data_IF_544964305762
#
_entry.id   IF_544964305762
#
_cell.length_a   1.000
_cell.length_b   1.000
_cell.length_c   1.000
_cell.angle_alpha   90.00
_cell.angle_beta   90.00
_cell.angle_gamma   90.00
#
_symmetry.space_group_name_H-M   'P 1'
#
loop_
_entity.id
_entity.type
_entity.pdbx_description
1 polymer ?
#
# COMPACT_ATOMS: atom_id res chain seq x y z
N UNK A 1 2.19 36.85 -39.11
CA UNK A 1 3.10 35.45 -39.18
C UNK A 1 3.16 35.30 -37.88
N UNK A 2 4.15 35.67 -36.94
CA UNK A 2 4.44 35.40 -35.62
C UNK A 2 3.09 34.73 -34.47
N UNK A 3 1.92 35.41 -35.05
CA UNK A 3 0.79 35.18 -33.65
C UNK A 3 0.17 33.91 -34.13
N UNK A 4 -0.01 33.76 -35.63
CA UNK A 4 -0.96 32.75 -36.13
C UNK A 4 -0.40 31.37 -35.73
N UNK A 5 1.70 31.48 -35.64
CA UNK A 5 2.27 30.45 -35.60
C UNK A 5 2.29 29.62 -34.04
N UNK A 6 2.26 31.14 -33.34
CA UNK A 6 2.01 30.35 -31.60
C UNK A 6 1.09 29.83 -31.31
N UNK A 7 -0.24 30.78 -31.86
CA UNK A 7 -1.51 29.79 -31.80
C UNK A 7 -1.62 28.62 -31.99
N UNK A 8 -1.04 28.10 -33.17
CA UNK A 8 -1.06 26.71 -33.84
C UNK A 8 -0.33 25.50 -32.90
N UNK A 9 1.10 26.17 -32.76
CA UNK A 9 2.13 25.84 -31.31
C UNK A 9 0.84 25.20 -29.93
N UNK A 10 0.51 26.12 -29.49
CA UNK A 10 -0.94 26.43 -28.25
C UNK A 10 -1.81 25.04 -28.00
N UNK A 11 -2.36 25.16 -29.51
CA UNK A 11 -3.47 24.49 -29.97
C UNK A 11 -2.90 22.69 -29.94
N UNK A 12 -2.11 22.77 -30.23
CA UNK A 12 -0.70 21.34 -30.64
C UNK A 12 -0.32 20.56 -29.71
N UNK A 13 -0.12 21.68 -28.29
CA UNK A 13 0.53 21.35 -27.30
C UNK A 13 -1.04 21.29 -26.73
N UNK A 14 -2.01 21.41 -26.65
CA UNK A 14 -3.53 21.25 -26.08
C UNK A 14 -3.77 19.72 -26.24
N UNK A 15 -3.85 19.27 -27.54
CA UNK A 15 -4.15 18.31 -27.94
C UNK A 15 -3.20 17.22 -27.67
N UNK A 16 -2.16 17.18 -27.89
CA UNK A 16 -1.18 15.91 -27.52
C UNK A 16 -1.52 15.91 -25.55
N UNK A 17 -1.53 17.09 -25.15
CA UNK A 17 -1.51 16.77 -23.45
C UNK A 17 -3.26 15.95 -23.21
N UNK A 18 -4.08 16.26 -23.73
CA UNK A 18 -6.09 15.74 -23.78
C UNK A 18 -5.53 14.08 -24.53
N UNK A 19 -4.42 14.13 -25.49
CA UNK A 19 -4.41 12.56 -25.56
C UNK A 19 -3.89 11.74 -24.98
N UNK A 20 -2.81 11.97 -24.51
CA UNK A 20 -1.78 11.57 -23.31
C UNK A 20 -2.50 11.23 -21.83
N UNK A 21 -3.19 11.88 -21.44
CA UNK A 21 -4.47 12.06 -20.19
C UNK A 21 -5.09 11.01 -20.44
N UNK A 22 -6.10 11.03 -21.33
CA UNK A 22 -6.94 9.96 -22.10
C UNK A 22 -6.45 8.92 -21.67
N UNK A 23 -5.11 7.84 -22.72
CA UNK A 23 -4.24 6.90 -22.67
C UNK A 23 -4.37 6.70 -21.31
N UNK A 24 -3.77 7.28 -20.05
CA UNK A 24 -3.05 7.33 -18.60
C UNK A 24 -4.79 6.53 -18.20
N UNK A 25 -5.83 7.68 -18.28
CA UNK A 25 -6.91 6.90 -17.71
C UNK A 25 -7.40 5.64 -18.00
N UNK A 26 -7.33 5.48 -19.10
CA UNK A 26 -8.00 4.09 -19.65
C UNK A 26 -6.51 2.74 -19.06
N UNK A 27 -5.64 3.18 -19.01
CA UNK A 27 -4.73 2.55 -18.44
C UNK A 27 -4.82 1.98 -17.16
N UNK A 28 -5.02 3.32 -16.46
CA UNK A 28 -5.60 3.09 -14.75
C UNK A 28 -6.71 2.16 -14.62
N UNK A 29 -7.85 2.36 -15.44
CA UNK A 29 -9.42 1.63 -15.74
C UNK A 29 -9.06 0.24 -15.88
N UNK A 30 -7.89 -0.19 -16.25
CA UNK A 30 -7.72 -1.71 -16.82
C UNK A 30 -7.32 -2.18 -15.87
N UNK A 31 -6.25 -1.60 -14.96
CA UNK A 31 -5.32 -2.38 -13.90
C UNK A 31 -6.22 -2.09 -12.81
N UNK A 32 -6.92 -1.33 -12.21
CA UNK A 32 -8.13 -1.34 -11.43
C UNK A 32 -9.31 -2.48 -11.33
N UNK A 33 -9.75 -2.71 -13.02
CA UNK A 33 -10.64 -3.83 -13.49
C UNK A 33 -9.54 -5.10 -12.92
N UNK A 34 -8.22 -5.59 -13.59
CA UNK A 34 -7.19 -6.38 -12.72
C UNK A 34 -6.77 -6.71 -11.42
N UNK A 35 -6.91 -5.44 -10.59
CA UNK A 35 -7.09 -5.57 -9.35
C UNK A 35 -8.32 -5.98 -8.14
N UNK A 36 -9.52 -6.07 -9.27
CA UNK A 36 -10.46 -6.73 -8.89
C UNK A 36 -10.64 -8.46 -8.86
N UNK A 37 -9.92 -8.88 -9.21
CA UNK A 37 -9.99 -9.98 -10.19
C UNK A 37 -10.10 -10.90 -8.66
N UNK A 38 -9.72 -12.25 -8.75
CA UNK A 38 -9.41 -13.48 -8.04
C UNK A 38 -8.32 -13.93 -7.57
N UNK A 39 -7.32 -13.83 -8.89
CA UNK A 39 -5.90 -14.80 -8.93
C UNK A 39 -5.25 -13.36 -8.38
N UNK A 40 -4.37 -13.64 -7.10
CA UNK A 40 -3.50 -12.96 -6.51
C UNK A 40 -2.07 -12.82 -7.17
N UNK A 41 -1.57 -13.75 -7.44
CA UNK A 41 0.23 -13.66 -8.34
C UNK A 41 -0.41 -13.46 -9.33
N UNK A 42 -1.80 -13.59 -10.36
CA UNK A 42 -1.81 -13.91 -11.88
C UNK A 42 -2.68 -12.24 -12.40
N UNK A 43 -3.21 -11.73 -11.23
CA UNK A 43 -4.02 -9.91 -11.59
C UNK A 43 -3.55 -8.84 -10.38
N UNK A 44 -3.91 -9.39 -8.99
CA UNK A 44 -3.76 -8.34 -8.10
C UNK A 44 -2.75 -7.66 -7.60
N UNK A 45 -1.07 -8.36 -7.43
CA UNK A 45 -0.26 -7.84 -7.10
C UNK A 45 0.34 -7.07 -8.28
N UNK A 46 0.15 -8.13 -9.57
CA UNK A 46 1.11 -7.03 -10.72
C UNK A 46 0.30 -5.68 -10.91
N UNK A 47 -1.49 -5.76 -10.48
CA UNK A 47 -2.04 -5.16 -11.16
C UNK A 47 -1.46 -3.35 -10.07
N UNK A 48 -1.54 -3.70 -8.64
CA UNK A 48 -1.51 -3.52 -7.53
C UNK A 48 0.22 -2.73 -7.52
N UNK A 49 0.88 -3.39 -8.06
CA UNK A 49 2.88 -3.21 -8.17
C UNK A 49 2.81 -1.54 -9.63
N UNK A 50 1.77 -1.87 -10.17
CA UNK A 50 1.77 -0.99 -11.77
C UNK A 50 0.90 0.20 -11.01
N UNK A 51 -0.03 0.33 -10.60
CA UNK A 51 -1.14 1.17 -10.28
C UNK A 51 -0.12 2.23 -8.58
N UNK A 52 0.41 1.62 -7.75
CA UNK A 52 1.03 2.48 -7.00
C UNK A 52 2.28 3.52 -7.77
N UNK A 53 2.72 3.06 -9.39
CA UNK A 53 3.18 3.67 -9.69
C UNK A 53 3.11 5.88 -10.04
N UNK A 54 1.36 5.56 -10.27
CA UNK A 54 0.31 6.44 -10.65
C UNK A 54 0.77 8.18 -9.25
N UNK A 55 0.74 7.59 -8.05
CA UNK A 55 1.05 8.04 -7.31
C UNK A 55 -0.13 9.35 -6.78
N UNK A 56 0.29 10.19 -6.91
CA UNK A 56 -1.24 11.03 -6.25
C UNK A 56 -2.36 10.78 -7.41
N UNK A 57 -2.01 10.63 -8.40
CA UNK A 57 -3.09 10.20 -9.50
C UNK A 57 -4.32 9.18 -9.48
N UNK A 58 -3.43 8.42 -8.29
CA UNK A 58 -4.54 6.60 -8.23
C UNK A 58 -5.49 7.10 -7.03
N UNK A 59 -5.07 7.78 -6.25
CA UNK A 59 -5.87 8.36 -4.42
C UNK A 59 -7.43 8.33 -5.11
N UNK A 60 -7.54 9.06 -6.02
CA UNK A 60 -9.07 9.61 -5.62
C UNK A 60 -9.60 8.09 -6.45
N UNK A 61 -9.34 7.74 -6.96
CA UNK A 61 -9.86 6.04 -8.03
C UNK A 61 -9.63 5.02 -6.50
N UNK A 62 -9.02 5.08 -5.95
CA UNK A 62 -8.65 4.14 -4.78
C UNK A 62 -9.76 4.02 -4.23
N UNK A 63 -9.47 5.82 -3.48
CA UNK A 63 -11.11 6.34 -2.64
C UNK A 63 -12.34 5.88 -3.14
N UNK A 64 -12.69 5.82 -4.49
CA UNK A 64 -13.92 5.77 -5.12
C UNK A 64 -14.00 4.15 -5.02
N UNK A 65 -13.07 3.11 -5.00
CA UNK A 65 -13.04 1.60 -4.73
C UNK A 65 -13.15 0.93 -2.85
N UNK A 66 -13.11 2.36 -2.65
CA UNK A 66 -13.44 1.76 -1.27
C UNK A 66 -14.86 1.92 -0.44
N UNK A 67 -16.31 2.09 -1.63
CA UNK A 67 -17.29 2.08 -1.37
C UNK A 67 -18.01 0.73 -2.44
N UNK A 68 -16.82 -0.14 -2.75
CA UNK A 68 -17.40 -1.26 -3.17
C UNK A 68 -17.40 -2.61 -2.28
N UNK A 69 -17.96 -3.03 -1.75
CA UNK A 69 -18.79 -4.07 -0.79
C UNK A 69 -18.32 -5.26 -1.31
N UNK A 70 -18.23 -5.33 -2.66
CA UNK A 70 -18.04 -6.75 -2.99
C UNK A 70 -17.12 -7.90 -2.41
N UNK A 71 -17.76 -9.03 -2.53
CA UNK A 71 -16.41 -10.59 -2.11
C UNK A 71 -16.13 -10.83 -2.55
N UNK A 72 -14.92 -10.63 -3.21
CA UNK A 72 -14.23 -11.85 -4.22
C UNK A 72 -12.76 -12.75 -3.62
N UNK A 73 -13.31 -14.19 -3.41
CA UNK A 73 -12.48 -14.99 -2.57
C UNK A 73 -11.49 -14.71 -3.46
N UNK A 74 -10.22 -14.64 -2.90
CA UNK A 74 -8.75 -14.75 -3.90
C UNK A 74 -8.19 -16.47 -3.65
N UNK A 75 -7.68 -16.64 -4.72
CA UNK A 75 -7.33 -17.74 -5.71
C UNK A 75 -5.59 -17.71 -5.81
N UNK A 76 -4.94 -18.56 -5.90
CA UNK A 76 -3.49 -18.80 -6.53
C UNK A 76 -2.98 -17.49 -5.47
N UNK A 77 -3.03 -18.19 -3.96
CA UNK A 77 -2.57 -17.56 -2.74
C UNK A 77 -1.84 -19.03 -2.08
N UNK A 78 -1.17 -19.59 -2.54
CA UNK A 78 0.04 -20.02 -2.01
C UNK A 78 0.89 -19.53 -1.33
N UNK A 79 1.83 -18.82 -1.39
CA UNK A 79 2.37 -18.22 -0.35
C UNK A 79 1.80 -16.81 -0.19
N UNK A 80 0.85 -16.66 0.41
CA UNK A 80 0.18 -15.59 0.93
C UNK A 80 -0.66 -15.93 2.33
N UNK A 81 0.12 -15.51 3.34
CA UNK A 81 -0.76 -15.34 4.60
C UNK A 81 -1.60 -14.15 4.88
N UNK A 82 -2.86 -14.61 4.96
CA UNK A 82 -3.55 -12.73 4.74
C UNK A 82 -5.02 -13.78 5.89
N UNK A 83 -6.05 -12.59 6.38
CA UNK A 83 -7.41 -12.80 7.13
C UNK A 83 -7.81 -14.03 6.31
N UNK A 84 -8.31 -13.86 4.90
CA UNK A 84 -9.03 -15.34 4.28
C UNK A 84 -8.13 -16.77 4.38
N UNK A 85 -6.60 -16.54 4.60
CA UNK A 85 -6.37 -18.00 3.64
C UNK A 85 -6.34 -18.93 5.10
N UNK A 86 -6.76 -20.27 4.27
CA UNK A 86 -7.23 -21.74 4.82
C UNK A 86 -5.98 -22.24 4.75
N UNK A 87 -5.14 -22.27 4.13
CA UNK A 87 -3.87 -23.72 4.50
C UNK A 87 -2.74 -22.48 4.58
N UNK A 88 -2.09 -22.72 5.56
CA UNK A 88 -0.59 -22.41 5.78
C UNK A 88 0.80 -23.54 5.28
N UNK A 89 1.62 -22.78 4.80
CA UNK A 89 2.85 -24.15 4.20
C UNK A 89 3.89 -23.65 4.78
N UNK A 90 4.20 -22.65 6.45
CA UNK A 90 5.26 -22.73 6.94
C UNK A 90 5.75 -21.11 6.52
N UNK A 91 5.76 -20.49 5.29
CA UNK A 91 6.16 -19.28 4.67
C UNK A 91 5.38 -18.36 3.98
N UNK A 92 5.37 -17.18 3.93
CA UNK A 92 4.90 -16.59 2.93
C UNK A 92 4.58 -15.03 3.43
N UNK A 93 4.24 -14.52 2.41
CA UNK A 93 4.03 -12.78 2.46
C UNK A 93 3.27 -12.42 3.33
N UNK A 94 2.70 -12.12 4.31
CA UNK A 94 2.38 -11.61 5.24
C UNK A 94 1.66 -10.54 4.98
N UNK A 95 -0.09 -10.27 5.15
CA UNK A 95 -0.98 -9.07 4.50
C UNK A 95 -1.62 -9.46 5.43
N UNK A 96 -1.88 -8.19 6.58
CA UNK A 96 -2.62 -8.34 7.56
C UNK A 96 -4.15 -7.57 6.91
N UNK A 97 -4.47 -7.77 5.76
CA UNK A 97 -5.79 -6.99 5.70
C UNK A 97 -6.25 -8.53 4.66
N UNK A 98 -7.75 -8.13 5.30
CA UNK A 98 -8.50 -8.42 4.61
C UNK A 98 -9.22 -8.86 3.39
N UNK A 99 -8.15 -9.44 2.46
CA UNK A 99 -8.19 -8.87 0.98
C UNK A 99 -9.00 -9.53 0.01
N UNK A 100 -10.04 -10.40 0.30
CA UNK A 100 -11.05 -11.27 -0.23
C UNK A 100 -12.33 -9.85 -0.43
N UNK A 101 -12.10 -8.70 0.41
CA UNK A 101 -13.36 -7.87 -0.04
C UNK A 101 -12.35 -6.99 -0.69
N UNK A 102 -13.35 -5.88 -1.66
CA UNK A 102 -12.93 -5.20 -2.95
C UNK A 102 -12.62 -3.62 -2.09
N UNK A 103 -13.24 -3.23 -1.06
CA UNK A 103 -13.07 -1.97 -0.39
C UNK A 103 -11.59 -2.47 0.69
N UNK A 104 -11.49 -3.00 0.70
CA UNK A 104 -10.01 -3.67 2.12
C UNK A 104 -9.00 -3.95 0.60
N UNK A 105 -8.73 -4.35 -0.08
CA UNK A 105 -7.81 -4.18 -1.58
C UNK A 105 -7.49 -2.72 -1.58
N UNK A 106 -8.46 -2.17 -2.01
CA UNK A 106 -8.21 -0.67 -2.17
C UNK A 106 -7.60 0.06 -0.80
N UNK A 107 -8.28 0.15 0.19
CA UNK A 107 -7.39 0.48 1.35
C UNK A 107 -6.13 0.09 1.41
N UNK A 108 -6.02 -1.15 1.35
CA UNK A 108 -4.43 -1.88 1.78
C UNK A 108 -3.57 -0.94 0.70
N UNK A 109 -3.72 -0.32 -0.72
CA UNK A 109 -2.82 0.13 -1.49
C UNK A 109 -2.88 1.56 -1.08
N UNK A 110 -4.33 2.20 -0.86
CA UNK A 110 -4.30 3.60 -0.56
C UNK A 110 -3.40 3.60 0.90
N UNK A 111 -3.69 2.86 1.50
CA UNK A 111 -2.64 3.13 2.79
C UNK A 111 -1.21 2.96 2.65
N UNK A 112 -0.88 1.92 1.84
CA UNK A 112 0.75 1.73 1.25
C UNK A 112 1.37 3.12 0.46
N UNK A 113 0.31 3.72 -0.56
CA UNK A 113 0.35 4.84 -1.16
C UNK A 113 0.60 6.39 -0.27
N UNK A 114 0.06 6.10 0.54
CA UNK A 114 0.43 7.36 1.20
C UNK A 114 0.76 7.27 2.66
N UNK A 115 0.61 6.25 3.13
CA UNK A 115 1.86 6.32 3.87
C UNK A 115 0.76 6.59 5.50
N UNK A 116 -0.63 6.57 5.28
CA UNK A 116 -1.61 6.67 6.23
C UNK A 116 -1.80 5.72 6.75
N UNK A 117 -2.68 5.45 7.94
CA UNK A 117 -3.26 3.93 8.65
C UNK A 117 -5.00 4.86 8.76
N UNK A 118 -5.72 4.48 7.83
CA UNK A 118 -7.39 4.65 7.51
C UNK A 118 -8.08 3.22 8.58
N UNK A 119 -7.18 2.69 8.89
CA UNK A 119 -7.75 1.58 9.79
C UNK A 119 -8.17 0.26 8.57
N UNK A 120 -8.09 0.10 7.72
CA UNK A 120 -8.24 -1.28 6.84
C UNK A 120 -7.41 -2.22 7.61
N UNK A 121 -6.45 -2.07 7.93
CA UNK A 121 -5.41 -3.22 8.38
C UNK A 121 -6.39 -4.12 9.57
N UNK A 122 -6.55 -5.55 9.65
CA UNK A 122 -7.12 -6.27 10.60
C UNK A 122 -6.27 -6.39 11.64
N UNK A 123 -6.89 -5.90 12.93
CA UNK A 123 -5.86 -6.44 14.36
C UNK A 123 -6.33 -7.93 14.59
N UNK A 124 -7.03 -8.51 14.40
CA UNK A 124 -7.66 -9.82 14.77
C UNK A 124 -6.74 -10.51 14.29
N UNK A 125 -5.91 -10.25 13.37
CA UNK A 125 -4.89 -11.18 12.87
C UNK A 125 -3.02 -10.34 12.67
N UNK A 126 -2.65 -10.42 13.26
CA UNK A 126 -0.84 -10.21 13.76
C UNK A 126 0.36 -10.96 14.08
N UNK A 127 1.11 -10.70 14.19
CA UNK A 127 2.18 -11.50 14.15
C UNK A 127 2.25 -12.19 15.78
N UNK A 128 2.10 -11.91 16.77
CA UNK A 128 1.27 -12.74 17.82
C UNK A 128 0.76 -13.68 17.64
N UNK A 129 -0.29 -13.55 16.91
CA UNK A 129 -1.56 -14.48 16.31
C UNK A 129 -1.02 -15.56 15.38
N UNK A 130 -0.54 -15.12 14.54
CA UNK A 130 0.37 -16.26 13.68
C UNK A 130 1.26 -16.74 14.70
N UNK A 131 2.11 -16.35 15.43
CA UNK A 131 3.43 -17.37 15.86
C UNK A 131 2.47 -18.50 17.17
N UNK A 132 1.47 -17.77 17.65
CA UNK A 132 0.44 -18.89 18.26
C UNK A 132 0.01 -20.04 17.54
N UNK A 133 -0.70 -19.57 16.12
CA UNK A 133 -0.61 -20.75 15.48
C UNK A 133 0.17 -21.34 14.79
N UNK A 134 1.18 -21.13 14.20
CA UNK A 134 2.73 -21.57 14.04
C UNK A 134 2.68 -22.68 14.74
N UNK A 135 3.09 -22.49 16.22
CA UNK A 135 3.28 -23.23 17.14
C UNK A 135 2.89 -24.28 17.96
N UNK A 136 0.67 -23.69 17.52
CA UNK A 136 -0.44 -24.80 17.82
C UNK A 136 -0.24 -26.60 16.98
N UNK A 137 0.39 -26.13 15.39
CA UNK A 137 0.42 -26.72 14.72
C UNK A 137 1.14 -27.17 14.17
N UNK A 138 2.27 -27.33 14.59
CA UNK A 138 3.56 -27.47 14.53
C UNK A 138 4.10 -29.63 14.24
N UNK A 139 3.26 -29.92 14.63
CA UNK A 139 3.08 -31.75 14.74
C UNK A 139 2.75 -31.57 13.50
N UNK A 140 1.30 -30.98 13.10
CA UNK A 140 0.69 -31.27 11.67
C UNK A 140 1.69 -30.73 10.63
N UNK A 141 1.90 -29.50 10.76
CA UNK A 141 2.95 -29.44 9.64
C UNK A 141 4.23 -30.01 9.51
N UNK A 142 5.11 -30.49 10.68
CA UNK A 142 5.94 -31.42 10.14
C UNK A 142 5.56 -32.81 9.63
N UNK A 143 4.06 -33.11 9.61
CA UNK A 143 4.10 -34.79 8.67
C UNK A 143 3.50 -34.27 7.77
N UNK A 144 2.66 -32.86 7.07
CA UNK A 144 1.88 -32.61 5.92
C UNK A 144 3.03 -31.77 5.32
N UNK A 145 3.55 -30.98 5.57
CA UNK A 145 3.98 -29.74 5.23
C UNK A 145 3.48 -28.73 5.16
N UNK A 146 1.85 -28.91 5.94
CA UNK A 146 1.20 -27.94 5.89
C UNK A 146 -0.30 -28.36 7.13
N UNK A 147 -1.12 -27.18 7.11
CA UNK A 147 -2.49 -27.08 8.16
C UNK A 147 -3.24 -26.18 7.84
N UNK A 148 -4.49 -26.78 8.22
CA UNK A 148 -5.55 -25.81 7.97
C UNK A 148 -5.89 -24.55 8.62
N UNK A 149 -6.21 -23.49 8.55
CA UNK A 149 -6.23 -22.22 9.45
C UNK A 149 -7.58 -22.16 9.69
N UNK A 150 -8.08 -21.83 10.57
CA UNK A 150 -9.54 -21.23 11.00
C UNK A 150 -9.46 -19.80 12.61
N UNK A 151 -9.53 -18.88 11.52
CA UNK A 151 -10.03 -18.04 12.46
C UNK A 151 -11.23 -17.62 13.46
N UNK A 152 -10.77 -18.13 14.64
CA UNK A 152 -12.13 -18.49 15.41
C UNK A 152 -12.91 -16.94 15.93
N UNK A 153 -12.47 -16.12 15.45
CA UNK A 153 -13.00 -14.75 16.11
C UNK A 153 -13.53 -13.99 14.58
N UNK A 154 -14.76 -14.22 13.84
CA UNK A 154 -15.67 -13.92 12.59
C UNK A 154 -16.62 -12.76 13.19
N UNK A 155 -16.19 -11.39 13.43
CA UNK A 155 -17.10 -10.50 13.04
C UNK A 155 -18.01 -10.42 12.30
N UNK A 156 -19.19 -10.43 12.62
CA UNK A 156 -20.26 -10.49 11.22
C UNK A 156 -19.95 -9.81 10.10
N UNK A 157 -19.86 -10.20 8.86
CA UNK A 157 -19.97 -9.63 7.46
C UNK A 157 -20.87 -7.98 7.44
N UNK A 158 -21.93 -8.00 7.77
CA UNK A 158 -22.53 -6.82 8.18
C UNK A 158 -21.73 -5.83 8.68
N UNK A 159 -21.06 -6.08 9.91
CA UNK A 159 -20.71 -4.99 11.02
C UNK A 159 -19.60 -4.70 10.29
N UNK A 160 -18.99 -5.46 9.54
CA UNK A 160 -17.60 -4.92 8.83
C UNK A 160 -18.22 -4.32 7.71
N UNK A 161 -18.97 -4.12 6.89
CA UNK A 161 -19.69 -3.18 5.59
C UNK A 161 -19.94 -2.47 6.37
N UNK A 162 -20.64 -1.72 7.66
CA UNK A 162 -21.20 -0.48 8.19
C UNK A 162 -19.60 0.11 8.38
N UNK A 163 -18.80 -0.59 9.03
CA UNK A 163 -17.68 -0.17 9.41
C UNK A 163 -16.75 0.61 8.14
N UNK A 164 -16.72 -0.56 7.05
CA UNK A 164 -16.01 0.40 5.91
C UNK A 164 -16.35 1.44 5.69
N UNK A 165 -17.81 1.95 5.75
CA UNK A 165 -18.61 3.21 5.20
C UNK A 165 -18.37 4.03 5.93
N UNK A 166 -17.45 4.19 6.96
CA UNK A 166 -17.34 4.91 7.70
C UNK A 166 -15.31 5.34 7.68
N UNK A 167 -14.98 4.35 7.23
CA UNK A 167 -13.44 4.26 6.91
C UNK A 167 -13.36 5.00 5.73
N UNK A 168 -14.61 4.14 4.73
CA UNK A 168 -14.39 5.12 2.92
C UNK A 168 -14.51 6.66 3.17
N UNK A 169 -15.70 7.23 4.19
CA UNK A 169 -15.70 8.60 4.65
C UNK A 169 -14.56 9.24 5.14
N UNK A 170 -13.88 8.63 5.89
CA UNK A 170 -12.71 9.22 6.69
C UNK A 170 -11.55 9.35 5.58
N UNK A 171 -11.89 8.68 4.34
CA UNK A 171 -10.38 8.09 3.88
C UNK A 171 -10.60 9.62 2.87
N UNK A 172 -12.20 9.79 2.65
CA UNK A 172 -13.01 11.12 1.35
C UNK A 172 -12.09 12.23 1.92
N UNK A 173 -12.69 12.41 2.75
CA UNK A 173 -12.58 13.79 4.30
C UNK A 173 -11.25 13.76 3.86
N UNK A 174 -10.11 13.22 4.36
CA UNK A 174 -8.57 13.49 4.43
C UNK A 174 -8.46 14.04 3.15
N UNK A 175 -8.76 13.26 2.00
CA UNK A 175 -8.03 13.61 0.31
C UNK A 175 -8.62 15.01 0.64
N UNK A 176 -9.72 15.28 0.91
CA UNK A 176 -10.35 16.61 0.04
C UNK A 176 -9.74 17.87 0.98
N UNK A 177 -8.92 17.81 2.06
CA UNK A 177 -8.23 18.40 2.85
C UNK A 177 -6.45 18.74 2.51
N UNK A 178 -6.22 17.21 2.22
CA UNK A 178 -5.00 17.33 1.85
C UNK A 178 -4.51 17.23 0.44
N UNK A 179 -4.97 17.06 -0.80
CA UNK A 179 -4.72 16.72 -2.36
C UNK A 179 -4.15 17.56 -2.97
N UNK A 180 -4.13 18.94 -2.38
CA UNK A 180 -3.36 20.27 -2.90
C UNK A 180 -1.83 20.18 -2.09
N UNK A 181 -1.54 19.59 -1.22
CA UNK A 181 -0.09 19.73 -0.68
C UNK A 181 0.56 18.35 -0.65
N UNK A 182 -0.30 17.22 -1.01
CA UNK A 182 -0.07 16.02 -1.26
C UNK A 182 0.95 15.98 -2.44
N UNK A 183 2.36 15.32 -2.00
CA UNK A 183 3.13 14.40 -2.67
C UNK A 183 3.69 13.25 -1.95
N UNK A 184 4.24 12.41 -2.37
CA UNK A 184 4.61 11.26 -1.59
C UNK A 184 6.11 11.62 -0.84
N UNK A 185 6.87 12.39 -0.93
CA UNK A 185 8.16 13.25 -0.42
C UNK A 185 7.78 13.45 1.29
N UNK A 186 6.35 14.15 0.86
CA UNK A 186 5.61 14.78 2.24
C UNK A 186 5.22 13.68 2.56
N UNK A 187 4.21 12.78 2.16
CA UNK A 187 3.83 11.72 2.98
C UNK A 187 4.72 10.83 3.92
N UNK A 188 6.26 10.63 2.86
CA UNK A 188 7.14 10.02 4.14
C UNK A 188 7.36 10.74 5.30
N UNK A 189 8.09 12.24 4.98
CA UNK A 189 7.93 13.22 5.95
C UNK A 189 6.87 13.04 7.06
N UNK A 190 5.82 13.39 6.87
CA UNK A 190 4.89 13.29 7.53
C UNK A 190 4.63 11.52 8.72
N UNK A 191 4.90 10.90 7.45
CA UNK A 191 4.42 9.19 8.70
C UNK A 191 5.80 8.75 9.07
N UNK A 192 6.71 9.60 9.02
CA UNK A 192 8.11 9.43 10.18
C UNK A 192 7.78 10.56 11.29
N UNK A 193 7.33 11.51 10.88
CA UNK A 193 6.91 12.40 12.51
C UNK A 193 5.69 11.55 13.31
N UNK A 194 5.15 10.62 12.96
CA UNK A 194 4.11 10.40 13.34
C UNK A 194 4.28 9.13 14.55
N UNK A 195 3.50 8.81 15.64
CA UNK A 195 3.37 8.35 16.44
C UNK A 195 2.59 7.19 16.50
N UNK A 196 1.66 7.07 15.31
CA UNK A 196 1.70 5.90 14.36
C UNK A 196 2.48 4.73 13.85
N UNK A 197 2.25 3.59 14.68
CA UNK A 197 3.26 2.92 14.48
C UNK A 197 2.96 2.13 13.42
N UNK A 198 1.74 1.92 12.49
CA UNK A 198 1.63 1.17 11.28
C UNK A 198 1.91 2.48 10.20
N UNK A 199 1.81 3.33 10.47
CA UNK A 199 2.34 4.45 9.60
C UNK A 199 4.23 4.54 9.74
N UNK A 200 4.85 4.49 10.62
CA UNK A 200 5.90 4.09 10.76
C UNK A 200 6.22 2.65 9.86
N UNK A 201 5.77 1.44 10.32
CA UNK A 201 6.04 0.36 9.49
C UNK A 201 5.62 0.12 8.28
N UNK A 202 4.75 1.02 7.63
CA UNK A 202 4.35 1.37 6.23
C UNK A 202 5.79 2.41 5.32
N UNK A 203 6.00 3.29 6.09
CA UNK A 203 7.11 3.99 5.76
C UNK A 203 8.67 3.31 5.48
N UNK A 204 8.85 2.51 6.47
CA UNK A 204 10.03 2.08 6.68
C UNK A 204 10.18 0.59 5.63
N UNK A 205 8.76 -0.08 6.03
CA UNK A 205 9.04 -1.19 4.76
C UNK A 205 8.80 -0.42 2.89
N UNK A 206 8.44 0.68 2.79
CA UNK A 206 8.74 1.32 1.11
C UNK A 206 10.37 2.05 1.28
N UNK A 207 10.71 2.35 2.24
CA UNK A 207 12.13 3.17 2.24
C UNK A 207 13.30 1.47 2.11
N UNK A 208 12.87 0.47 2.05
CA UNK A 208 13.93 -0.59 2.56
C UNK A 208 13.75 -1.63 1.21
N UNK A 209 12.12 -1.33 0.67
CA UNK A 209 11.63 -2.73 -0.13
C UNK A 209 10.58 -2.17 -1.08
N UNK A 210 10.70 -0.58 -1.08
CA UNK A 210 9.97 -0.51 -2.37
C UNK A 210 10.05 -0.50 -3.55
N UNK A 211 9.70 -1.01 -4.43
CA UNK A 211 9.26 -1.48 -5.83
C UNK A 211 9.01 0.36 -7.15
N UNK A 212 8.16 0.76 -6.27
CA UNK A 212 7.57 1.56 -7.35
C UNK A 212 8.45 3.02 -6.94
N UNK A 213 9.11 3.64 -8.30
CA UNK A 213 9.88 5.26 -8.00
C UNK A 213 8.85 5.84 -6.77
N UNK A 214 9.70 6.85 -6.31
CA UNK A 214 8.90 8.53 -5.71
C UNK A 214 9.19 9.11 -6.24
N UNK A 215 8.55 10.01 -6.49
CA UNK A 215 8.79 10.93 -7.47
C UNK A 215 9.93 12.20 -7.01
N UNK A 216 10.68 12.45 -7.82
CA UNK A 216 11.81 13.81 -6.94
C UNK A 216 12.70 13.01 -6.18
N UNK A 217 12.52 11.61 -5.79
CA UNK A 217 13.19 11.34 -4.33
C UNK A 217 14.98 11.26 -5.19
N UNK A 218 15.57 12.20 -4.94
CA UNK A 218 17.03 12.49 -5.11
C UNK A 218 17.72 11.59 -3.73
N UNK A 219 18.71 10.88 -4.38
CA UNK A 219 20.08 10.60 -3.26
C UNK A 219 20.21 11.95 -2.52
N UNK A 220 20.68 12.98 -2.68
CA UNK A 220 20.62 14.19 -2.03
C UNK A 220 19.22 14.54 -1.23
N UNK A 221 18.37 14.86 -1.70
CA UNK A 221 17.10 14.64 -1.07
C UNK A 221 16.99 14.17 0.21
N UNK A 222 16.74 12.44 -0.01
CA UNK A 222 16.81 11.45 0.68
C UNK A 222 17.89 11.66 2.02
N UNK A 223 19.22 12.09 1.69
CA UNK A 223 20.54 11.85 2.71
C UNK A 223 20.16 13.23 3.22
N UNK A 224 19.74 14.36 2.84
CA UNK A 224 19.54 15.92 3.70
C UNK A 224 18.11 16.13 4.18
N UNK A 225 17.12 15.42 3.64
CA UNK A 225 15.72 15.79 4.73
C UNK A 225 15.03 14.61 4.95
N UNK A 226 15.56 13.29 5.00
CA UNK A 226 14.70 12.26 5.32
C UNK A 226 15.55 11.24 6.13
N UNK A 227 17.16 11.02 5.71
CA UNK A 227 17.88 10.56 6.73
C UNK A 227 17.99 11.26 8.05
N UNK A 228 18.01 12.16 8.11
CA UNK A 228 18.02 13.11 9.52
C UNK A 228 16.94 12.72 10.39
N UNK A 229 15.62 12.83 9.73
CA UNK A 229 14.72 12.15 10.73
C UNK A 229 14.91 11.30 11.00
N UNK A 230 14.63 9.55 10.17
CA UNK A 230 15.26 8.63 10.15
C UNK A 230 16.44 8.31 12.20
N UNK A 231 17.21 9.13 11.76
CA UNK A 231 18.22 9.30 12.59
C UNK A 231 18.12 9.51 14.30
N UNK A 232 17.08 10.87 14.07
CA UNK A 232 16.30 11.28 15.54
C UNK A 232 15.53 10.45 15.91
N UNK A 233 15.04 9.75 14.97
CA UNK A 233 13.59 8.82 15.52
C UNK A 233 14.64 7.22 16.23
N UNK A 234 15.80 7.11 15.64
CA UNK A 234 16.53 5.68 16.36
C UNK A 234 17.40 6.01 17.94
N UNK A 235 16.80 7.48 18.07
CA UNK A 235 16.92 7.94 19.59
C UNK A 235 15.90 7.33 20.40
N UNK A 236 14.46 7.13 19.97
CA UNK A 236 13.38 7.06 20.52
C UNK A 236 13.53 5.23 20.53
N UNK A 237 12.77 4.89 22.27
CA UNK A 237 12.72 3.97 22.29
C UNK A 237 10.93 3.47 22.36
N UNK A 238 10.18 4.18 21.37
CA UNK A 238 8.47 3.48 21.69
C UNK A 238 8.48 2.27 20.71
N UNK A 239 9.40 1.98 19.94
CA UNK A 239 8.88 0.98 19.03
C UNK A 239 9.99 -0.05 18.80
N UNK A 240 10.06 -1.55 19.50
CA UNK A 240 11.02 -2.00 19.05
C UNK A 240 11.56 -2.70 17.71
N UNK A 241 10.24 -2.64 17.02
CA UNK A 241 10.51 -3.86 15.63
C UNK A 241 10.58 -2.29 14.48
N UNK A 242 10.11 -1.01 15.11
CA UNK A 242 10.49 0.00 14.22
C UNK A 242 12.24 0.30 13.96
N UNK A 243 12.43 -0.02 15.52
CA UNK A 243 14.38 0.04 15.87
C UNK A 243 14.73 -0.46 15.15
N UNK A 244 14.83 -1.68 14.90
CA UNK A 244 14.85 -2.84 14.13
C UNK A 244 15.19 -2.39 12.59
N UNK A 245 13.74 -1.90 12.00
CA UNK A 245 14.39 -1.84 10.61
C UNK A 245 14.58 -0.25 10.77
N UNK A 246 14.90 0.43 11.41
CA UNK A 246 15.65 1.84 11.35
C UNK A 246 17.12 1.27 11.17
N UNK A 247 18.19 0.91 12.49
CA UNK A 247 19.12 0.31 12.22
C UNK A 247 19.62 -0.76 10.57
N UNK A 248 18.62 -1.34 10.30
CA UNK A 248 18.30 -2.29 9.10
C UNK A 248 18.96 -1.12 8.16
N UNK A 249 18.17 -0.09 7.82
CA UNK A 249 17.61 0.41 6.76
C UNK A 249 19.51 1.70 7.03
N UNK A 250 19.85 1.87 7.71
CA UNK A 250 21.01 2.78 8.18
C UNK A 250 22.37 1.97 7.96
N UNK A 251 21.91 0.73 7.75
CA UNK A 251 23.42 0.17 7.87
C UNK A 251 23.48 -0.77 5.95
N UNK A 252 21.94 -1.00 5.52
CA UNK A 252 21.95 -1.38 4.14
C UNK A 252 21.82 -0.29 2.89
N UNK A 253 21.36 0.55 3.31
CA UNK A 253 20.93 1.83 2.63
C UNK A 253 19.18 2.03 2.08
N UNK A 254 19.01 2.87 1.82
CA UNK A 254 17.64 3.08 0.82
C UNK A 254 17.36 1.94 0.09
N UNK A 255 16.41 1.58 -0.83
CA UNK A 255 16.19 1.04 -1.99
C UNK A 255 15.94 1.82 -2.84
N UNK A 256 17.07 1.60 -4.17
CA UNK A 256 17.46 2.01 -5.34
C UNK A 256 16.37 2.43 -6.47
N UNK A 257 15.69 1.05 -6.22
CA UNK A 257 13.87 1.26 -6.62
C UNK A 257 13.30 2.79 -6.52
N UNK A 258 13.20 3.31 -5.20
CA UNK A 258 12.51 4.10 -5.01
C UNK A 258 13.35 5.24 -5.65
N UNK A 259 14.45 5.59 -5.55
CA UNK A 259 15.38 7.07 -5.84
C UNK A 259 15.15 7.19 -7.58
N UNK A 260 14.45 8.38 -7.94
CA UNK A 260 14.47 9.03 -8.90
C UNK A 260 15.72 9.50 -9.70
N UNK A 261 16.50 8.79 -10.07
CA UNK A 261 17.76 8.77 -10.53
C UNK A 261 17.44 9.57 -12.00
N UNK A 262 17.75 10.97 -11.87
CA UNK A 262 18.56 11.92 -13.23
C UNK A 262 19.50 12.48 -13.48
#
# INVERSE_FOLDING_TARGET
MKLKFYLTILFGAIFLNSYSQNTQAKKIDSLLIEFQKKSFYGSINPAKEELEKYQQTIIPELIKLLKDTSFVKLTDTADLIYPGTTVFYGHGYFIPYDLDWISVRSGWLLEEVTFQDFGYKNSEINDETLLKLMKGNYNEYIQKGNYEVDWKEKTSDQKKIEYRKILSNNAEKWWKENHKKWNRISAIKEALKSNNENRLSKVFQYLRFGESKCANMTKELYSTEIKPIIVDLEKTNQYPEIQEQIKLLLNESVSLKILDIK
#
